data_IF_422079970961
#
_entry.id   IF_422079970961
#
_cell.length_a   1.000
_cell.length_b   1.000
_cell.length_c   1.000
_cell.angle_alpha   90.00
_cell.angle_beta   90.00
_cell.angle_gamma   90.00
#
_symmetry.space_group_name_H-M   'P 1'
#
loop_
_entity.id
_entity.type
_entity.pdbx_description
1 polymer ?
#
# COMPACT_ATOMS: atom_id res chain seq x y z
N UNK A 1 0.47 2.48 18.42
CA UNK A 1 1.23 2.56 17.21
C UNK A 1 0.72 3.49 16.16
N UNK A 2 0.80 4.71 15.70
CA UNK A 2 0.36 5.66 15.08
C UNK A 2 0.27 5.62 13.36
N UNK A 3 -0.64 5.11 12.74
CA UNK A 3 -1.01 4.49 11.40
C UNK A 3 0.05 5.50 10.25
N UNK A 4 0.31 7.50 11.10
CA UNK A 4 0.86 8.10 10.37
C UNK A 4 2.28 7.28 9.74
N UNK A 5 2.94 7.29 11.19
CA UNK A 5 4.14 6.56 11.23
C UNK A 5 4.80 5.89 9.94
N UNK A 6 4.14 5.16 9.45
CA UNK A 6 3.67 4.03 8.95
C UNK A 6 4.15 4.58 6.93
N UNK A 7 3.38 5.37 7.17
CA UNK A 7 3.40 6.36 5.55
C UNK A 7 4.70 6.81 5.23
N UNK A 8 5.72 7.31 6.56
CA UNK A 8 6.53 7.90 6.38
C UNK A 8 7.77 6.82 6.02
N UNK A 9 7.80 5.27 6.69
CA UNK A 9 8.89 4.46 6.70
C UNK A 9 8.43 3.89 5.10
N UNK A 10 7.65 3.63 4.29
CA UNK A 10 7.40 3.35 2.97
C UNK A 10 7.18 4.64 1.81
N UNK A 11 8.39 5.40 1.54
CA UNK A 11 8.12 6.42 0.72
C UNK A 11 7.99 5.64 -0.93
N UNK A 12 8.53 4.60 -0.93
CA UNK A 12 8.44 4.00 -1.81
C UNK A 12 6.84 3.49 -2.79
N UNK A 13 6.16 3.42 -1.63
CA UNK A 13 4.71 2.61 -1.84
C UNK A 13 3.95 3.88 -1.94
N UNK A 14 4.01 4.85 -1.25
CA UNK A 14 3.55 6.37 -1.45
C UNK A 14 3.49 7.00 -2.73
N UNK A 15 4.93 6.90 -2.75
CA UNK A 15 5.04 7.36 -4.82
C UNK A 15 4.98 6.44 -5.61
N UNK A 16 4.64 5.26 -5.34
CA UNK A 16 4.15 4.02 -6.77
C UNK A 16 2.63 4.41 -6.48
N UNK A 17 1.96 4.11 -5.25
CA UNK A 17 0.81 4.43 -5.29
C UNK A 17 -0.83 5.82 -6.04
N UNK A 18 0.42 6.60 -5.81
CA UNK A 18 0.00 8.30 -6.36
C UNK A 18 0.21 7.67 -8.07
N UNK A 19 0.41 6.68 -8.38
CA UNK A 19 0.98 5.81 -10.39
C UNK A 19 -0.44 5.04 -10.05
N UNK A 20 -1.11 4.96 -9.28
CA UNK A 20 -2.24 3.64 -9.98
C UNK A 20 -3.01 4.41 -10.86
N UNK A 21 -3.73 3.57 -11.49
CA UNK A 21 -4.35 3.58 -12.68
C UNK A 21 -6.10 4.19 -11.70
N UNK A 22 -6.35 3.11 -11.03
CA UNK A 22 -7.29 3.38 -10.22
C UNK A 22 -7.11 4.05 -8.98
N UNK A 23 -7.88 5.25 -8.50
CA UNK A 23 -7.73 5.86 -7.49
C UNK A 23 -8.56 4.91 -6.27
N UNK A 24 -9.21 4.08 -6.41
CA UNK A 24 -9.67 2.88 -5.36
C UNK A 24 -8.95 1.80 -5.23
N UNK A 25 -8.04 1.38 -6.08
CA UNK A 25 -6.53 0.52 -6.09
C UNK A 25 -6.69 -0.07 -4.60
N UNK A 26 -7.25 -1.18 -4.13
CA UNK A 26 -6.99 -2.29 -3.50
C UNK A 26 -5.34 -2.55 -3.08
N UNK A 27 -4.69 -2.36 -4.10
CA UNK A 27 -3.37 -2.81 -4.15
C UNK A 27 -3.05 -4.53 -4.44
N UNK A 28 -4.32 -4.94 -4.21
CA UNK A 28 -4.28 -6.77 -3.92
C UNK A 28 -4.29 -7.79 -5.59
N UNK A 29 -5.15 -7.38 -6.30
CA UNK A 29 -5.40 -8.27 -7.35
C UNK A 29 -5.67 -7.60 -8.77
N UNK A 30 -5.45 -5.70 -8.72
CA UNK A 30 -5.54 -5.01 -10.08
C UNK A 30 -3.94 -5.14 -11.01
N UNK A 31 -4.86 -5.60 -12.62
CA UNK A 31 -4.06 -5.82 -13.35
C UNK A 31 -2.92 -4.54 -13.94
N UNK A 32 -3.28 -3.38 -13.57
CA UNK A 32 -2.89 -2.17 -13.04
C UNK A 32 -2.23 -1.12 -12.76
N UNK A 33 -2.18 -2.12 -11.38
CA UNK A 33 -1.88 -1.55 -9.56
C UNK A 33 0.01 -1.54 -10.34
N UNK A 34 0.14 0.32 -10.10
CA UNK A 34 1.72 0.16 -10.19
C UNK A 34 2.48 -0.72 -9.00
N UNK A 35 1.70 -0.29 -7.52
CA UNK A 35 2.29 -0.98 -6.39
C UNK A 35 2.95 -2.61 -6.44
N UNK A 36 2.20 -3.41 -7.14
CA UNK A 36 2.41 -4.72 -7.83
C UNK A 36 3.42 -4.79 -8.94
N UNK A 37 3.70 -4.17 -9.98
CA UNK A 37 4.19 -3.88 -10.62
C UNK A 37 6.12 -3.62 -10.09
N UNK A 38 5.59 -2.58 -9.08
CA UNK A 38 7.09 -1.95 -8.52
C UNK A 38 7.72 -3.20 -7.12
N UNK A 39 6.42 -4.19 -6.84
CA UNK A 39 6.88 -5.48 -6.48
C UNK A 39 7.93 -6.60 -7.19
N UNK A 40 6.92 -6.73 -8.67
CA UNK A 40 7.54 -7.65 -9.29
C UNK A 40 8.89 -7.05 -9.69
N UNK A 41 9.15 -5.95 -10.44
CA UNK A 41 10.86 -4.70 -10.58
C UNK A 41 11.25 -5.11 -9.72
N UNK A 42 10.81 -5.83 -8.26
CA UNK A 42 11.69 -5.58 -6.97
C UNK A 42 12.37 -4.21 -6.67
N UNK A 43 11.33 -3.33 -6.86
CA UNK A 43 11.12 -1.84 -6.60
C UNK A 43 11.06 -2.00 -5.24
N UNK A 44 10.22 -2.32 -4.87
CA UNK A 44 9.32 -2.75 -3.49
C UNK A 44 9.56 -4.22 -3.18
N UNK A 45 10.52 -4.08 -2.17
CA UNK A 45 10.55 -5.64 -1.12
C UNK A 45 9.27 -6.36 -0.84
N UNK A 46 8.73 -7.55 -1.03
CA UNK A 46 7.63 -8.22 -0.88
C UNK A 46 7.33 -8.14 0.81
N UNK A 47 8.67 -8.26 1.68
CA UNK A 47 8.56 -7.73 3.11
C UNK A 47 7.85 -6.51 3.53
N UNK A 48 8.47 -5.41 3.19
CA UNK A 48 7.71 -3.84 3.07
C UNK A 48 6.23 -3.85 2.46
N UNK A 49 6.07 -4.75 1.71
CA UNK A 49 4.47 -4.70 0.96
C UNK A 49 3.72 -5.48 2.06
N UNK A 50 4.35 -6.59 2.42
CA UNK A 50 3.44 -7.17 3.28
C UNK A 50 2.94 -6.59 4.47
N UNK A 51 4.39 -5.72 5.26
CA UNK A 51 3.96 -5.06 6.78
C UNK A 51 3.12 -4.09 6.07
N UNK A 52 3.31 -2.82 4.94
CA UNK A 52 1.94 -2.20 4.87
C UNK A 52 0.65 -2.65 4.40
N UNK A 53 0.48 -3.60 3.95
CA UNK A 53 -0.44 -4.14 3.55
C UNK A 53 -1.27 -5.24 5.06
N UNK A 54 -0.96 -5.35 6.01
CA UNK A 54 -0.94 -5.31 7.45
C UNK A 54 -1.38 -4.39 8.09
N UNK A 55 -1.04 -3.29 7.59
CA UNK A 55 -1.02 -1.95 8.54
C UNK A 55 -2.32 -1.35 7.61
N UNK A 56 -2.43 -1.35 6.50
CA UNK A 56 -3.80 -0.81 5.65
C UNK A 56 -5.10 -1.74 5.91
N UNK A 57 -4.73 -2.88 5.86
CA UNK A 57 -5.59 -4.10 6.67
C UNK A 57 -6.23 -3.64 8.13
N UNK A 58 -5.35 -3.40 8.76
CA UNK A 58 -5.76 -2.94 10.34
C UNK A 58 -6.65 -1.61 10.07
N UNK A 59 -6.16 -0.84 9.60
CA UNK A 59 -6.41 0.54 9.20
C UNK A 59 -7.87 1.16 8.07
N UNK A 60 -7.79 -0.07 7.37
CA UNK A 60 -8.94 0.32 6.15
C UNK A 60 -10.20 -0.89 6.42
N UNK A 61 -10.13 -1.32 7.65
CA UNK A 61 -11.36 -1.82 8.68
C UNK A 61 -11.82 -0.12 9.31
N UNK A 62 -12.54 0.27 8.42
CA UNK A 62 -13.25 1.61 9.11
C UNK A 62 -14.29 1.15 10.27
N UNK A 63 -14.28 0.39 10.93
CA UNK A 63 -14.32 0.17 12.01
C UNK A 63 -14.60 1.48 13.19
N UNK A 64 -14.32 2.78 12.80
CA UNK A 64 -14.39 4.03 12.95
C UNK A 64 -15.73 4.64 12.14
N UNK A 65 -16.98 3.66 11.98
CA UNK A 65 -18.12 5.13 12.01
C UNK A 65 -19.00 4.71 13.48
N UNK A 66 -18.50 6.17 14.01
CA UNK A 66 -19.47 6.59 14.97
C UNK A 66 -20.69 6.53 14.35
#
# INVERSE_FOLDING_TARGET
MHVAEVGHFFPEIFRTSARCYYNDCTHRHEPDCAVLKAIEEHRISQSRYLSYLSIIEDAGDGKYRE
#
